data_IF_659123783517
#
_entry.id   IF_659123783517
#
_cell.length_a   1.000
_cell.length_b   1.000
_cell.length_c   1.000
_cell.angle_alpha   90.00
_cell.angle_beta   90.00
_cell.angle_gamma   90.00
#
_symmetry.space_group_name_H-M   'P 1'
#
loop_
_entity.id
_entity.type
_entity.pdbx_description
1 polymer ?
#
# COMPACT_ATOMS: atom_id res chain seq x y z
N UNK A 1 38.51 -3.68 -24.78
CA UNK A 1 37.25 -4.46 -24.48
C UNK A 1 37.58 -4.95 -22.98
N UNK A 2 38.39 -5.07 -22.27
CA UNK A 2 38.51 -5.19 -20.48
C UNK A 2 37.66 -3.92 -20.16
N UNK A 3 38.26 -2.67 -20.13
CA UNK A 3 37.02 -1.91 -19.44
C UNK A 3 35.14 -1.72 -20.18
N UNK A 4 35.24 -2.15 -21.06
CA UNK A 4 34.17 -2.74 -21.79
C UNK A 4 33.22 -3.76 -20.82
N UNK A 5 33.87 -4.70 -20.74
CA UNK A 5 33.91 -6.14 -20.01
C UNK A 5 33.33 -5.91 -18.73
N UNK A 6 34.41 -4.66 -17.53
CA UNK A 6 34.00 -4.35 -16.28
C UNK A 6 32.64 -3.34 -16.43
N UNK A 7 32.56 -2.22 -17.41
CA UNK A 7 31.30 -1.58 -17.65
C UNK A 7 30.17 -2.83 -17.34
N UNK A 8 30.05 -3.61 -18.59
CA UNK A 8 28.71 -3.99 -18.45
C UNK A 8 28.60 -5.22 -17.63
N UNK A 9 29.72 -5.75 -16.57
CA UNK A 9 29.84 -6.65 -15.69
C UNK A 9 29.07 -5.82 -13.96
N UNK A 10 29.57 -4.41 -13.95
CA UNK A 10 29.36 -3.34 -13.34
C UNK A 10 27.67 -3.00 -13.34
N UNK A 11 27.29 -3.07 -14.69
CA UNK A 11 25.71 -2.84 -14.77
C UNK A 11 25.22 -3.86 -14.36
N UNK A 12 25.43 -5.15 -14.72
CA UNK A 12 24.70 -6.52 -14.57
C UNK A 12 24.18 -6.36 -12.93
N UNK A 13 25.27 -5.48 -12.19
CA UNK A 13 24.93 -5.91 -10.66
C UNK A 13 23.82 -5.25 -10.46
N UNK A 14 22.83 -4.35 -11.09
CA UNK A 14 21.34 -4.19 -10.64
C UNK A 14 20.64 -4.80 -11.64
N UNK A 15 20.83 -5.16 -12.58
CA UNK A 15 19.79 -5.74 -13.43
C UNK A 15 19.51 -7.47 -12.83
N UNK A 16 20.16 -7.94 -12.12
CA UNK A 16 19.94 -9.19 -11.17
C UNK A 16 18.52 -8.82 -10.31
N UNK A 17 19.26 -7.82 -9.22
CA UNK A 17 17.66 -7.52 -8.31
C UNK A 17 16.28 -7.33 -9.32
N UNK A 18 16.83 -6.18 -10.08
CA UNK A 18 15.35 -5.83 -11.02
C UNK A 18 14.77 -7.00 -11.40
N UNK A 19 15.47 -7.74 -12.42
CA UNK A 19 15.16 -9.23 -12.81
C UNK A 19 14.27 -10.11 -11.86
N UNK A 20 14.69 -9.93 -10.53
CA UNK A 20 14.33 -10.59 -9.69
C UNK A 20 12.77 -10.09 -8.98
N UNK A 21 12.82 -8.99 -8.48
CA UNK A 21 12.14 -8.25 -8.02
C UNK A 21 11.02 -7.88 -9.24
N UNK A 22 11.13 -7.49 -10.52
CA UNK A 22 10.39 -7.33 -11.20
C UNK A 22 9.53 -8.91 -11.94
N UNK A 23 10.24 -9.75 -11.96
CA UNK A 23 9.76 -11.43 -12.60
C UNK A 23 8.88 -12.35 -11.15
N UNK A 24 9.47 -11.99 -10.02
CA UNK A 24 8.40 -11.77 -8.76
C UNK A 24 6.81 -11.70 -8.76
N UNK A 25 7.07 -10.17 -9.82
CA UNK A 25 5.83 -9.62 -9.39
C UNK A 25 4.08 -10.07 -9.90
N UNK A 26 4.59 -11.14 -11.14
CA UNK A 26 3.11 -11.88 -11.90
C UNK A 26 2.81 -12.79 -10.50
N UNK A 27 3.13 -13.65 -9.85
CA UNK A 27 3.62 -15.02 -9.10
C UNK A 27 3.04 -14.06 -7.96
N UNK A 28 3.36 -13.39 -7.51
CA UNK A 28 3.08 -12.20 -6.04
C UNK A 28 1.19 -12.03 -6.55
N UNK A 29 1.21 -11.21 -7.34
CA UNK A 29 -0.34 -11.07 -8.13
C UNK A 29 -1.34 -12.04 -7.92
N UNK A 30 -0.71 -13.29 -8.67
CA UNK A 30 -1.38 -14.49 -8.84
C UNK A 30 -2.06 -14.73 -7.77
N UNK A 31 -0.95 -14.90 -6.33
CA UNK A 31 -1.23 -14.97 -5.55
C UNK A 31 -2.15 -14.52 -4.45
N UNK A 32 -2.11 -12.92 -4.68
CA UNK A 32 -3.21 -11.63 -4.27
C UNK A 32 -4.51 -11.96 -4.55
N UNK A 33 -4.72 -12.10 -6.21
CA UNK A 33 -5.56 -12.41 -6.74
C UNK A 33 -6.57 -13.61 -6.22
N UNK A 34 -5.68 -15.03 -6.38
CA UNK A 34 -6.75 -16.19 -5.64
C UNK A 34 -6.96 -15.92 -4.35
N UNK A 35 -6.15 -15.16 -3.02
CA UNK A 35 -6.53 -14.39 -1.98
C UNK A 35 -7.78 -13.46 -1.78
N UNK A 36 -7.91 -12.31 -3.48
CA UNK A 36 -9.01 -11.37 -3.04
C UNK A 36 -10.00 -12.44 -3.45
N UNK A 37 -9.90 -13.32 -3.96
CA UNK A 37 -11.47 -13.91 -4.38
C UNK A 37 -11.81 -15.17 -3.49
N UNK A 38 -10.87 -15.50 -2.50
CA UNK A 38 -11.29 -16.04 -1.43
C UNK A 38 -11.75 -15.58 -0.68
N UNK A 39 -11.02 -14.38 -0.42
CA UNK A 39 -11.69 -13.52 1.06
C UNK A 39 -12.27 -12.90 0.95
N UNK A 40 -13.61 -13.02 -0.74
CA UNK A 40 -14.82 -11.97 -0.89
C UNK A 40 -16.06 -12.72 0.19
N UNK A 41 -15.78 -13.78 0.89
CA UNK A 41 -16.78 -14.79 1.62
C UNK A 41 -16.28 -14.00 3.41
N UNK A 42 -15.10 -13.89 3.25
CA UNK A 42 -14.53 -13.53 4.59
C UNK A 42 -14.91 -11.77 5.05
N UNK A 43 -14.67 -12.04 6.06
CA UNK A 43 -14.92 -10.44 6.86
C UNK A 43 -13.79 -9.45 6.49
N UNK A 44 -13.72 -8.34 6.38
CA UNK A 44 -13.06 -7.33 5.37
C UNK A 44 -11.61 -7.61 6.28
N UNK A 45 -11.48 -7.48 7.92
CA UNK A 45 -10.64 -7.76 8.60
C UNK A 45 -9.72 -8.78 8.43
N UNK A 46 -10.24 -9.75 7.80
CA UNK A 46 -8.98 -10.97 7.13
C UNK A 46 -8.60 -11.04 6.22
N UNK A 47 -9.41 -10.42 5.16
CA UNK A 47 -8.61 -9.73 3.93
C UNK A 47 -7.43 -8.85 3.98
N UNK A 48 -7.49 -7.54 5.00
CA UNK A 48 -6.58 -6.76 5.34
C UNK A 48 -5.39 -7.65 5.83
N UNK A 49 -5.57 -8.05 6.72
CA UNK A 49 -4.61 -9.38 7.46
C UNK A 49 -3.93 -10.04 7.09
N UNK A 50 -4.25 -10.66 5.84
CA UNK A 50 -3.94 -11.28 4.89
C UNK A 50 -2.86 -10.70 3.65
N UNK A 51 -3.80 -9.60 3.37
CA UNK A 51 -3.13 -8.37 2.25
C UNK A 51 -1.84 -7.93 2.67
N UNK A 52 -1.68 -7.35 4.17
CA UNK A 52 -0.54 -7.25 4.92
C UNK A 52 0.68 -7.97 4.92
N UNK A 53 0.16 -9.16 4.82
CA UNK A 53 1.15 -10.96 4.88
C UNK A 53 1.48 -10.71 4.02
N UNK A 54 0.64 -11.04 2.80
CA UNK A 54 1.52 -10.19 1.06
C UNK A 54 2.59 -9.59 0.55
N UNK A 55 1.73 -8.47 1.42
CA UNK A 55 2.90 -7.01 1.04
C UNK A 55 3.95 -7.51 1.92
N UNK A 56 4.52 -7.77 3.18
CA UNK A 56 5.32 -7.61 4.09
C UNK A 56 6.34 -8.68 3.14
N UNK A 57 5.91 -10.11 2.89
CA UNK A 57 6.26 -10.98 1.88
C UNK A 57 6.76 -10.33 0.68
N UNK A 58 6.57 -9.50 -0.35
CA UNK A 58 7.27 -8.55 -0.91
C UNK A 58 7.82 -8.18 -0.85
N UNK A 59 7.98 -6.79 -0.28
CA UNK A 59 9.06 -6.04 0.35
C UNK A 59 10.26 -6.32 1.19
N UNK A 60 9.34 -7.37 2.03
CA UNK A 60 11.11 -7.69 2.36
C UNK A 60 11.70 -8.34 1.63
N UNK A 61 11.42 -9.27 0.42
CA UNK A 61 12.23 -9.64 -0.45
C UNK A 61 12.89 -8.01 -1.58
N UNK A 62 11.73 -7.41 -1.47
CA UNK A 62 12.68 -6.08 -2.34
C UNK A 62 13.89 -5.67 -1.10
N UNK A 63 13.57 -5.21 0.29
CA UNK A 63 14.54 -5.00 1.19
C UNK A 63 15.81 -5.92 1.22
N UNK A 64 15.59 -7.43 0.62
CA UNK A 64 16.99 -7.87 0.60
C UNK A 64 17.66 -7.83 -0.56
N UNK A 65 17.51 -6.83 -1.55
CA UNK A 65 18.39 -6.14 -2.51
C UNK A 65 18.98 -4.94 -2.00
N UNK A 66 18.23 -4.38 -1.42
CA UNK A 66 18.66 -2.81 -0.96
C UNK A 66 19.66 -3.00 0.17
N UNK A 67 19.19 -3.91 1.35
CA UNK A 67 19.81 -3.76 2.29
C UNK A 67 20.99 -4.73 2.76
N UNK A 68 20.64 -6.16 2.06
CA UNK A 68 21.55 -7.47 2.51
C UNK A 68 22.28 -7.43 1.33
N UNK A 69 22.23 -7.41 -0.24
CA UNK A 69 22.52 -7.78 -1.43
C UNK A 69 23.47 -6.55 -1.24
N UNK A 70 23.52 -5.10 -1.47
CA UNK A 70 23.79 -4.40 -1.74
C UNK A 70 25.28 -4.43 -0.31
N UNK A 71 24.60 -4.21 0.92
CA UNK A 71 25.58 -4.43 1.88
C UNK A 71 26.13 -3.28 2.50
N UNK A 72 24.83 -2.11 2.13
CA UNK A 72 24.65 -0.74 2.78
C UNK A 72 24.77 -0.71 4.38
N UNK A 73 25.27 -0.06 4.67
CA UNK A 73 25.18 0.12 6.31
C UNK A 73 24.12 1.20 6.59
N UNK A 74 23.41 1.05 7.39
CA UNK A 74 22.05 1.69 8.00
C UNK A 74 22.90 2.13 9.07
N UNK A 75 23.56 3.55 9.65
CA UNK A 75 23.32 4.14 10.90
C UNK A 75 21.97 4.74 11.43
N UNK A 76 21.73 4.65 12.37
CA UNK A 76 20.53 5.06 12.91
C UNK A 76 20.90 5.90 14.41
N UNK A 77 20.43 7.43 14.48
CA UNK A 77 20.80 8.83 15.22
C UNK A 77 19.01 8.72 16.12
N UNK A 78 19.04 8.13 17.39
CA UNK A 78 17.93 8.35 18.16
C UNK A 78 17.29 6.87 17.95
N UNK A 79 16.28 6.67 18.94
CA UNK A 79 15.86 5.28 19.38
C UNK A 79 14.57 5.12 18.75
N UNK A 80 14.58 4.00 17.88
CA UNK A 80 13.09 3.46 16.70
C UNK A 80 12.41 2.30 18.65
N UNK A 81 11.21 3.11 18.37
CA UNK A 81 10.47 2.28 19.31
C UNK A 81 10.14 0.57 19.07
N UNK A 82 10.55 -0.05 19.96
CA UNK A 82 10.33 -1.92 19.53
C UNK A 82 9.06 -2.12 19.35
N UNK A 83 8.00 -1.23 19.84
CA UNK A 83 6.60 -1.79 19.54
C UNK A 83 6.14 -1.22 18.19
N UNK A 84 5.47 -1.84 17.87
CA UNK A 84 4.61 -1.50 16.28
C UNK A 84 3.31 -0.62 16.71
N UNK A 85 3.65 0.72 16.90
CA UNK A 85 2.88 1.85 16.28
C UNK A 85 2.11 2.32 14.90
N UNK A 86 0.93 2.88 15.25
CA UNK A 86 0.43 3.43 14.26
C UNK A 86 0.76 5.13 14.03
N UNK A 87 1.59 5.14 13.04
CA UNK A 87 2.27 6.60 12.87
C UNK A 87 2.62 6.93 11.36
N UNK A 88 2.49 8.76 11.34
CA UNK A 88 2.61 9.04 10.14
C UNK A 88 4.62 9.55 10.35
N UNK A 89 4.86 8.82 8.86
CA UNK A 89 6.46 8.94 8.77
C UNK A 89 6.91 10.29 8.03
N UNK A 90 7.10 11.33 8.74
CA UNK A 90 7.30 12.78 8.04
C UNK A 90 9.56 12.74 7.30
N UNK A 91 9.69 12.65 6.17
CA UNK A 91 10.80 13.02 5.88
C UNK A 91 11.29 13.76 4.79
N UNK A 92 12.88 14.22 4.79
CA UNK A 92 13.25 14.46 4.09
C UNK A 92 12.92 13.62 2.45
N UNK A 93 13.09 14.54 1.45
CA UNK A 93 13.31 13.04 -0.46
C UNK A 93 14.34 13.55 -0.99
N UNK A 94 14.84 13.29 -1.25
CA UNK A 94 16.50 13.41 -1.88
C UNK A 94 16.45 12.17 -3.60
N UNK A 95 15.62 11.19 -3.20
CA UNK A 95 16.06 10.70 -4.28
C UNK A 95 14.88 9.22 -4.75
N UNK A 96 14.86 8.65 -5.65
CA UNK A 96 13.91 7.72 -5.60
C UNK A 96 14.12 6.26 -3.92
N UNK A 97 15.24 6.09 -4.12
CA UNK A 97 15.51 5.06 -2.49
C UNK A 97 14.74 5.58 -1.48
N UNK A 98 13.98 7.20 -1.46
CA UNK A 98 14.33 7.16 0.38
C UNK A 98 12.42 6.68 1.15
N UNK A 99 11.69 6.11 -0.18
CA UNK A 99 10.52 5.30 0.29
C UNK A 99 11.14 3.52 0.42
N UNK A 100 12.12 3.08 0.37
CA UNK A 100 12.94 1.99 0.71
C UNK A 100 13.29 2.30 2.68
N UNK A 101 14.32 3.23 2.20
CA UNK A 101 14.58 3.77 3.83
C UNK A 101 13.76 3.69 4.75
N UNK A 102 12.06 4.28 4.00
CA UNK A 102 10.63 4.51 5.33
C UNK A 102 10.66 2.82 5.57
N UNK A 103 10.89 1.79 4.62
CA UNK A 103 10.63 -0.09 4.55
C UNK A 103 11.57 0.23 5.47
N UNK A 104 12.94 0.05 5.38
CA UNK A 104 14.38 -0.52 6.01
C UNK A 104 13.80 -0.19 7.70
N UNK A 105 13.40 0.94 7.78
CA UNK A 105 12.82 1.51 9.72
C UNK A 105 11.59 0.76 9.71
N UNK A 106 10.48 0.50 8.57
CA UNK A 106 8.99 0.04 9.12
C UNK A 106 9.73 -1.48 9.62
N UNK A 107 10.80 -2.14 8.78
CA UNK A 107 10.82 -3.77 8.93
C UNK A 107 11.60 -3.74 10.52
N UNK A 108 12.08 -3.19 10.52
CA UNK A 108 12.76 -3.23 12.12
C UNK A 108 11.57 -3.10 13.48
N UNK A 109 10.58 -2.61 12.76
CA UNK A 109 9.34 -2.53 13.67
C UNK A 109 8.45 -3.38 13.36
N UNK A 110 8.86 -4.29 12.50
CA UNK A 110 7.77 -5.29 12.09
C UNK A 110 6.23 -4.79 11.45
N UNK A 111 6.28 -3.51 10.88
CA UNK A 111 5.34 -2.53 10.28
C UNK A 111 5.20 -2.49 9.01
N UNK A 112 6.52 -3.03 8.01
CA UNK A 112 6.35 -3.01 7.05
C UNK A 112 4.82 -3.70 5.90
N UNK A 113 4.61 -4.36 6.68
CA UNK A 113 2.91 -4.85 6.02
C UNK A 113 1.53 -3.69 5.90
N UNK A 114 2.11 -2.83 6.69
CA UNK A 114 1.10 -2.32 7.40
C UNK A 114 1.29 -0.87 6.44
N UNK A 115 2.78 0.00 5.64
CA UNK A 115 2.88 0.51 5.32
C UNK A 115 2.38 1.25 4.00
N UNK A 116 1.57 3.16 4.07
CA UNK A 116 1.36 3.21 3.20
C UNK A 116 1.40 4.52 2.34
N UNK A 117 1.32 4.89 1.26
CA UNK A 117 2.09 5.72 0.91
C UNK A 117 1.59 7.49 -0.02
N UNK A 118 1.45 8.16 0.50
CA UNK A 118 1.07 9.23 -0.29
C UNK A 118 1.71 9.49 -1.64
N UNK A 119 1.13 8.67 -2.57
CA UNK A 119 2.19 8.25 -4.01
C UNK A 119 1.94 9.97 -5.69
N UNK A 120 2.94 9.90 -6.32
CA UNK A 120 2.57 10.76 -7.21
C UNK A 120 1.71 9.77 -8.41
N UNK A 121 0.26 10.90 -8.54
CA UNK A 121 -0.58 10.29 -9.65
C UNK A 121 -0.09 9.23 -10.87
N UNK A 122 1.16 9.89 -11.19
CA UNK A 122 1.84 9.25 -12.36
C UNK A 122 2.41 8.09 -12.35
N UNK A 123 2.38 7.37 -10.64
CA UNK A 123 2.71 6.18 -10.61
C UNK A 123 2.15 4.96 -10.97
N UNK A 124 0.74 5.42 -11.28
CA UNK A 124 0.02 4.36 -11.45
C UNK A 124 0.43 3.39 -12.81
N UNK A 125 0.65 4.11 -13.70
CA UNK A 125 1.59 3.66 -14.86
C UNK A 125 2.30 2.30 -15.32
N UNK A 126 2.96 2.79 -13.73
CA UNK A 126 3.58 1.16 -13.44
C UNK A 126 3.07 0.32 -12.87
N UNK A 127 3.34 -1.26 -13.53
CA UNK A 127 2.77 -2.44 -13.11
C UNK A 127 2.77 -2.50 -11.75
N UNK A 128 1.69 -3.40 -10.99
CA UNK A 128 1.69 -2.91 -9.44
C UNK A 128 1.24 -1.94 -8.93
N UNK A 129 1.86 -0.87 -9.07
CA UNK A 129 1.78 0.26 -8.47
C UNK A 129 0.39 1.25 -9.30
N UNK A 130 0.07 0.70 -9.96
CA UNK A 130 -1.86 1.29 -10.03
C UNK A 130 -2.63 0.45 -8.99
N UNK A 131 -3.06 -0.43 -9.57
CA UNK A 131 -3.86 -1.20 -9.14
C UNK A 131 -3.71 -1.93 -7.70
N UNK A 132 -3.22 -2.55 -7.56
CA UNK A 132 -2.81 -3.11 -6.59
C UNK A 132 -2.43 -2.13 -5.00
N UNK A 133 -1.63 -1.47 -5.83
CA UNK A 133 -1.24 -0.08 -4.61
C UNK A 133 -2.33 0.68 -3.61
N UNK A 134 -3.15 0.96 -4.92
CA UNK A 134 -4.27 1.40 -4.47
C UNK A 134 -5.06 0.60 -3.72
N UNK A 135 -5.24 -0.39 -3.54
CA UNK A 135 -6.03 -1.64 -2.89
C UNK A 135 -5.71 -1.91 -1.60
N UNK A 136 -4.34 -2.06 -1.56
CA UNK A 136 -3.36 -1.66 0.03
C UNK A 136 -3.73 -0.83 0.14
N UNK A 137 -4.07 0.83 -0.25
CA UNK A 137 -4.04 2.17 0.66
C UNK A 137 -3.28 3.02 0.27
N UNK A 138 -2.87 2.99 -0.69
CA UNK A 138 -1.89 4.09 -1.66
C UNK A 138 -2.94 5.20 -1.63
N UNK A 139 -2.39 6.60 -1.49
CA UNK A 139 -3.13 8.20 -1.83
C UNK A 139 -1.95 8.63 -2.91
N UNK A 140 -3.00 8.40 -3.87
CA UNK A 140 -2.28 9.05 -5.18
C UNK A 140 -2.66 10.85 -5.35
N UNK A 141 -1.64 11.37 -5.57
CA UNK A 141 -1.58 12.63 -5.38
C UNK A 141 -1.53 13.58 -6.65
N UNK A 142 -1.88 14.72 -7.26
CA UNK A 142 -1.94 15.52 -8.72
C UNK A 142 -0.63 16.11 -8.41
N UNK A 143 0.30 16.44 -8.61
CA UNK A 143 1.56 18.15 -8.23
C UNK A 143 0.62 19.65 -8.96
N UNK A 144 -0.31 19.09 -10.17
CA UNK A 144 -0.93 20.51 -10.84
C UNK A 144 -1.78 20.50 -10.52
N UNK A 145 -2.81 20.01 -10.20
CA UNK A 145 -4.11 19.73 -9.80
C UNK A 145 -4.39 20.31 -8.36
N UNK A 146 -5.59 21.03 -7.87
CA UNK A 146 -5.98 21.16 -6.43
C UNK A 146 -5.92 20.03 -6.14
N UNK A 147 -5.23 20.24 -4.65
CA UNK A 147 -4.70 18.53 -4.16
C UNK A 147 -6.50 18.40 -3.63
N UNK A 148 -6.96 16.89 -3.57
CA UNK A 148 -8.19 16.69 -3.55
C UNK A 148 -8.54 16.04 -1.56
N UNK A 149 -8.96 16.89 -1.24
CA UNK A 149 -8.41 16.86 0.41
C UNK A 149 -9.72 16.37 1.03
N UNK A 150 -10.45 15.74 0.31
CA UNK A 150 -11.93 15.42 0.93
C UNK A 150 -11.91 13.45 0.39
N UNK A 151 -11.16 13.39 -0.79
CA UNK A 151 -10.77 11.75 -1.51
C UNK A 151 -9.73 11.36 -0.53
N UNK A 152 -8.96 12.11 0.16
CA UNK A 152 -7.72 11.85 0.99
C UNK A 152 -8.69 11.40 2.54
N UNK A 153 -9.46 12.46 2.64
CA UNK A 153 -9.68 12.22 4.29
C UNK A 153 -10.46 10.55 4.16
N UNK A 154 -11.66 11.15 3.13
CA UNK A 154 -12.41 9.75 3.10
C UNK A 154 -11.39 8.43 2.96
N UNK A 155 -10.61 8.16 2.23
CA UNK A 155 -9.91 6.98 2.30
C UNK A 155 -9.01 6.65 3.60
N UNK A 156 -8.53 7.89 4.43
CA UNK A 156 -8.32 7.69 5.99
C UNK A 156 -8.85 7.37 6.33
N UNK A 157 -10.00 7.56 6.73
CA UNK A 157 -11.21 7.62 7.72
C UNK A 157 -11.81 6.40 7.40
N UNK A 158 -11.71 5.20 6.31
CA UNK A 158 -12.36 4.26 5.48
C UNK A 158 -10.93 3.13 6.37
N UNK A 159 -10.12 3.51 6.51
CA UNK A 159 -9.03 2.59 7.20
C UNK A 159 -8.71 2.87 8.66
N UNK A 160 -8.66 4.02 9.63
CA UNK A 160 -8.88 4.10 10.64
C UNK A 160 -10.34 3.47 11.41
N UNK A 161 -11.45 3.52 10.20
CA UNK A 161 -12.46 2.93 11.35
C UNK A 161 -12.66 1.57 10.61
N UNK A 162 -11.88 0.74 10.09
CA UNK A 162 -11.76 -0.61 10.05
C UNK A 162 -10.80 -0.87 10.79
N UNK A 163 -10.44 -0.28 11.26
CA UNK A 163 -8.88 -0.71 12.71
C UNK A 163 -7.71 -1.66 11.96
N UNK A 164 -7.36 -0.65 10.46
CA UNK A 164 -6.43 -0.96 10.07
C UNK A 164 -5.41 -0.44 10.67
N UNK A 165 -3.74 -1.13 10.61
CA UNK A 165 -2.52 -0.54 11.40
C UNK A 165 -2.29 0.33 10.36
N UNK A 166 -1.46 1.45 10.69
CA UNK A 166 -1.17 2.33 9.29
C UNK A 166 0.74 2.88 10.06
N UNK A 167 1.26 2.63 8.79
CA UNK A 167 2.55 3.09 8.54
C UNK A 167 2.25 4.24 7.94
N UNK A 168 1.91 5.42 7.93
CA UNK A 168 1.94 6.83 6.34
C UNK A 168 2.80 7.07 5.96
N UNK A 169 4.02 7.21 4.92
CA UNK A 169 4.84 7.66 4.49
C UNK A 169 4.27 8.72 3.95
N UNK A 170 5.01 10.11 4.17
CA UNK A 170 4.48 11.35 2.91
C UNK A 170 6.00 11.93 3.36
N UNK A 171 6.21 12.57 2.26
CA UNK A 171 7.50 13.53 1.69
C UNK A 171 6.77 15.19 1.67
N UNK A 172 6.54 16.00 2.69
CA UNK A 172 6.26 17.27 2.74
C UNK A 172 6.92 18.11 1.26
N UNK A 173 8.53 17.97 1.40
CA UNK A 173 8.75 18.62 0.30
C UNK A 173 7.72 18.29 -1.26
N UNK A 174 7.10 17.35 -0.92
CA UNK A 174 6.23 17.32 -2.67
C UNK A 174 6.92 16.88 -3.96
N UNK A 175 8.75 17.08 -3.99
CA UNK A 175 9.38 17.13 -4.58
C UNK A 175 10.48 16.13 -4.14
N UNK A 176 11.40 15.75 -5.11
CA UNK A 176 12.65 14.95 -4.73
C UNK A 176 13.70 16.71 -4.62
N UNK A 177 14.31 16.94 -3.23
CA UNK A 177 15.61 18.02 -3.39
C UNK A 177 16.41 17.27 -4.63
N UNK A 178 16.97 18.18 -5.28
CA UNK A 178 18.48 18.04 -6.43
C UNK A 178 19.26 18.80 -6.25
N UNK A 179 20.43 19.13 -5.81
CA UNK A 179 21.15 20.01 -5.72
C UNK A 179 21.29 20.71 -7.24
N UNK A 180 21.59 19.89 -8.26
CA UNK A 180 21.78 20.26 -9.71
C UNK A 180 20.60 20.95 -10.28
N UNK A 181 19.52 21.30 -9.62
CA UNK A 181 18.29 21.28 -10.14
C UNK A 181 17.96 23.19 -9.40
N UNK A 182 18.38 24.05 -9.55
CA UNK A 182 18.62 25.20 -8.83
C UNK A 182 17.39 26.17 -9.07
N UNK A 183 16.96 26.08 -9.94
CA UNK A 183 15.57 26.27 -10.19
C UNK A 183 14.85 26.26 -9.79
N UNK A 184 14.00 24.79 -8.69
CA UNK A 184 13.13 24.46 -8.21
C UNK A 184 13.63 24.69 -6.69
N UNK A 185 14.96 25.19 -6.18
CA UNK A 185 15.44 25.77 -4.99
C UNK A 185 15.57 26.62 -4.76
N UNK A 186 15.85 27.76 -5.73
CA UNK A 186 15.15 29.34 -6.14
C UNK A 186 14.07 29.48 -5.98
N UNK A 187 12.94 28.56 -6.49
CA UNK A 187 11.35 29.07 -6.37
C UNK A 187 10.82 28.90 -4.76
N UNK A 188 11.41 27.74 -4.57
CA UNK A 188 11.39 27.06 -2.75
C UNK A 188 11.75 28.13 -2.05
N UNK A 189 13.20 28.43 -2.05
CA UNK A 189 13.46 29.57 -1.06
C UNK A 189 12.76 31.36 -1.30
N UNK A 190 12.37 31.56 -2.47
CA UNK A 190 11.76 32.80 -2.89
C UNK A 190 10.39 32.21 -2.28
N UNK A 191 10.01 31.74 -2.06
CA UNK A 191 8.54 31.14 -1.61
C UNK A 191 8.49 31.09 0.34
N UNK A 192 9.48 30.42 0.48
CA UNK A 192 10.03 30.84 2.05
C UNK A 192 10.05 32.17 2.98
N UNK A 193 10.35 32.58 1.74
CA UNK A 193 10.79 34.41 1.62
C UNK A 193 9.77 35.11 1.63
N UNK A 194 8.81 34.68 0.99
CA UNK A 194 7.38 35.94 0.50
C UNK A 194 6.49 35.53 1.67
N UNK A 195 6.76 34.13 2.25
CA UNK A 195 5.74 33.37 3.52
C UNK A 195 6.36 33.68 5.13
N UNK A 196 7.48 34.96 4.79
CA UNK A 196 7.97 35.27 6.47
C UNK A 196 8.73 33.48 6.78
N UNK A 197 9.08 32.76 6.23
CA UNK A 197 9.94 31.58 6.39
C UNK A 197 11.11 31.55 6.35
N UNK A 198 12.22 30.81 7.38
CA UNK A 198 13.23 31.15 6.94
C UNK A 198 13.82 30.05 5.75
N UNK A 199 14.63 30.25 5.09
CA UNK A 199 15.31 29.82 4.02
C UNK A 199 15.63 28.75 4.30
N UNK A 200 15.23 27.78 3.74
CA UNK A 200 16.43 26.42 3.85
C UNK A 200 17.38 25.91 2.56
N UNK A 201 18.60 25.05 2.74
CA UNK A 201 19.52 24.93 1.83
C UNK A 201 19.65 23.36 1.15
N UNK A 202 19.53 22.72 2.14
CA UNK A 202 19.48 21.27 2.10
C UNK A 202 18.08 20.45 1.69
N UNK A 203 17.42 21.18 1.86
CA UNK A 203 15.98 20.96 1.86
C UNK A 203 14.57 21.83 1.36
N UNK A 204 13.60 21.43 0.60
CA UNK A 204 12.75 21.99 0.29
C UNK A 204 11.46 22.56 1.32
N UNK A 205 10.77 23.91 1.46
CA UNK A 205 9.66 24.11 1.91
C UNK A 205 8.55 22.95 1.56
N UNK A 206 8.42 22.34 3.14
CA UNK A 206 7.15 21.64 2.87
C UNK A 206 6.04 22.24 2.39
N UNK A 207 5.74 21.14 2.06
CA UNK A 207 4.10 21.65 1.98
C UNK A 207 2.97 20.95 2.55
N UNK A 208 1.99 22.04 3.76
CA UNK A 208 1.22 21.53 4.82
C UNK A 208 0.60 20.25 4.94
N UNK A 209 -0.31 20.63 3.49
CA UNK A 209 -1.70 20.33 3.48
C UNK A 209 -2.14 18.63 3.67
N UNK A 210 -1.07 17.88 3.05
CA UNK A 210 -1.48 16.25 2.76
C UNK A 210 -0.92 15.57 5.14
N UNK A 211 0.48 16.47 5.13
CA UNK A 211 0.70 16.02 6.06
C UNK A 211 -0.68 16.38 7.55
N UNK A 212 -1.06 17.73 7.10
CA UNK A 212 -2.31 18.02 7.80
C UNK A 212 -3.30 17.55 8.44
N UNK A 213 -3.75 17.21 7.11
CA UNK A 213 -5.60 16.11 6.41
C UNK A 213 -4.79 14.87 7.03
N UNK A 214 -3.65 14.35 7.23
CA UNK A 214 -3.43 13.14 7.53
C UNK A 214 -3.75 12.94 9.13
N UNK A 215 -2.88 14.16 9.46
CA UNK A 215 -2.68 13.91 11.21
C UNK A 215 -4.38 13.86 11.71
N UNK A 216 -4.59 15.17 10.71
CA UNK A 216 -6.00 15.38 11.97
C UNK A 216 -6.93 14.69 11.65
N UNK A 217 -7.20 13.70 10.48
CA UNK A 217 -8.31 12.61 9.92
C UNK A 217 -7.76 11.31 11.30
N UNK A 218 -6.37 11.08 11.34
CA UNK A 218 -5.88 10.05 12.30
C UNK A 218 -5.84 10.63 13.45
N UNK A 219 -6.11 11.43 14.24
CA UNK A 219 -6.16 11.79 15.41
C UNK A 219 -6.14 10.89 16.56
N UNK A 220 -7.45 9.97 16.31
CA UNK A 220 -8.03 9.35 17.30
C UNK A 220 -7.03 7.72 17.60
N UNK A 221 -6.26 7.24 16.17
CA UNK A 221 -5.62 6.39 15.64
C UNK A 221 -4.02 6.03 15.53
N UNK A 222 -3.49 7.61 15.85
CA UNK A 222 -1.80 7.42 15.67
C UNK A 222 -1.56 7.20 17.03
N UNK A 223 -0.31 6.82 17.33
CA UNK A 223 0.71 6.63 18.61
C UNK A 223 1.45 8.18 18.82
N UNK A 224 1.77 8.19 17.10
CA UNK A 224 2.72 9.44 17.00
C UNK A 224 3.49 9.84 15.59
N UNK A 225 4.15 10.94 15.91
CA UNK A 225 4.49 11.24 13.81
C UNK A 225 6.12 11.09 14.27
N UNK A 226 6.55 10.04 13.16
CA UNK A 226 7.93 9.50 13.27
C UNK A 226 8.53 11.07 12.38
N UNK A 227 9.38 11.45 12.79
CA UNK A 227 10.24 13.00 11.96
C UNK A 227 11.90 12.04 11.52
N UNK A 228 11.72 12.29 10.32
CA UNK A 228 12.58 11.19 9.72
C UNK A 228 13.73 12.23 9.08
N UNK A 229 15.11 12.32 9.38
CA UNK A 229 16.18 13.05 8.51
C UNK A 229 17.16 11.72 7.95
N UNK A 230 17.09 11.52 6.33
CA UNK A 230 18.21 11.34 6.02
C UNK A 230 18.76 11.68 5.20
N UNK A 231 20.40 11.14 5.70
CA UNK A 231 21.46 11.70 4.45
C UNK A 231 22.39 10.60 4.19
N UNK A 232 23.05 10.57 2.35
CA UNK A 232 23.54 9.58 1.99
C UNK A 232 24.87 10.33 1.52
N UNK A 233 25.71 8.64 1.87
CA UNK A 233 26.88 9.11 2.12
C UNK A 233 27.44 9.07 0.88
N UNK A 234 29.17 9.76 0.49
CA UNK A 234 29.53 9.63 -1.16
C UNK A 234 28.69 10.26 -1.97
N UNK A 235 27.62 11.54 -1.53
CA UNK A 235 27.31 12.44 -2.45
C UNK A 235 27.90 13.35 -2.68
N UNK A 236 29.07 14.22 -1.69
CA UNK A 236 30.17 14.88 -1.90
C UNK A 236 31.17 14.60 -3.30
N UNK A 237 31.67 15.42 -4.11
CA UNK A 237 32.61 15.97 -5.10
C UNK A 237 34.04 16.07 -4.61
N UNK A 238 34.74 15.70 -5.42
CA UNK A 238 36.40 16.02 -5.44
C UNK A 238 36.49 17.42 -5.00
N UNK A 239 35.55 18.24 -5.34
CA UNK A 239 35.74 20.06 -4.26
C UNK A 239 34.63 20.45 -3.08
N UNK A 240 34.24 19.17 -2.84
CA UNK A 240 33.59 19.25 -1.76
C UNK A 240 31.89 19.52 -1.67
N UNK A 241 31.34 19.83 -3.70
CA UNK A 241 30.03 20.13 -3.34
C UNK A 241 29.35 18.85 -2.96
N UNK A 242 28.25 19.05 -2.96
CA UNK A 242 27.02 18.10 -2.89
C UNK A 242 26.33 17.67 -3.84
N UNK A 243 26.58 16.30 -4.82
CA UNK A 243 26.15 15.55 -5.83
C UNK A 243 24.64 15.47 -5.52
N UNK A 244 23.60 14.61 -6.95
CA UNK A 244 22.39 14.15 -6.37
C UNK A 244 22.29 12.83 -5.10
N UNK A 245 21.66 12.46 -4.22
CA UNK A 245 21.67 11.58 -3.96
C UNK A 245 21.46 10.05 -4.69
N UNK A 246 22.15 8.92 -4.66
CA UNK A 246 21.71 7.76 -5.32
C UNK A 246 20.36 7.85 -6.42
N UNK A 247 20.67 7.41 -7.10
CA UNK A 247 19.37 6.68 -8.29
C UNK A 247 19.12 4.82 -7.62
N UNK A 248 17.86 4.51 -7.86
CA UNK A 248 18.26 2.83 -7.93
C UNK A 248 18.54 2.54 -8.52
N UNK A 249 19.08 2.26 -9.63
CA UNK A 249 20.50 1.65 -9.94
C UNK A 249 21.49 1.65 -9.72
N UNK A 250 22.02 2.84 -9.14
CA UNK A 250 23.12 3.31 -8.56
C UNK A 250 23.11 3.06 -6.86
N UNK A 251 22.44 3.06 -6.23
CA UNK A 251 22.10 2.07 -5.35
C UNK A 251 22.27 0.39 -4.67
N UNK A 252 22.00 0.11 -6.19
CA UNK A 252 22.22 -1.38 -6.56
C UNK A 252 23.40 -1.92 -6.72
N UNK A 253 23.75 -1.03 -7.48
CA UNK A 253 25.49 -1.06 -7.92
C UNK A 253 26.13 -0.72 -6.73
N UNK A 254 25.51 -0.34 -5.47
CA UNK A 254 26.73 -0.13 -4.40
C UNK A 254 27.54 1.33 -4.34
N UNK A 255 26.47 2.02 -4.82
CA UNK A 255 27.45 3.61 -5.22
C UNK A 255 26.54 4.42 -3.83
N UNK A 256 26.16 3.70 -2.42
CA UNK A 256 26.14 4.82 -1.18
C UNK A 256 26.59 3.23 -0.58
N UNK A 257 27.77 4.13 0.17
CA UNK A 257 28.26 2.94 1.47
C UNK A 257 27.52 2.83 2.62
N UNK A 258 26.98 3.72 2.48
CA UNK A 258 26.28 4.17 4.18
C UNK A 258 25.39 5.19 4.25
N UNK A 259 24.33 5.10 4.80
CA UNK A 259 22.89 6.19 5.09
C UNK A 259 22.65 5.97 6.64
N UNK A 260 22.61 7.32 6.41
CA UNK A 260 22.57 8.00 7.95
C UNK A 260 21.26 8.78 8.62
N UNK A 261 20.19 8.13 9.40
CA UNK A 261 19.19 8.32 9.66
C UNK A 261 18.93 8.91 10.88
N UNK A 262 18.64 10.06 10.86
CA UNK A 262 18.06 10.93 11.94
C UNK A 262 16.61 10.34 12.32
N UNK A 263 16.49 9.88 13.21
CA UNK A 263 15.51 9.47 13.99
C UNK A 263 14.61 10.17 15.31
N UNK A 264 13.46 11.20 14.93
CA UNK A 264 12.91 11.73 16.10
C UNK A 264 11.33 11.06 16.31
N UNK A 265 11.06 10.81 18.05
CA UNK A 265 9.31 10.11 17.56
C UNK A 265 8.86 11.39 18.32
N UNK A 266 7.33 12.14 17.55
CA UNK A 266 7.03 13.22 18.17
C UNK A 266 5.59 12.82 18.77
N UNK A 267 5.12 12.96 20.01
CA UNK A 267 3.87 12.92 20.15
C UNK A 267 2.89 13.72 19.46
N UNK A 268 1.75 12.86 19.42
CA UNK A 268 0.61 13.34 18.84
C UNK A 268 -0.09 14.14 19.44
N UNK A 269 0.36 15.06 21.06
CA UNK A 269 -0.13 16.49 21.77
C UNK A 269 0.91 17.48 21.62
N UNK A 270 1.97 17.07 20.85
CA UNK A 270 2.75 18.03 20.48
C UNK A 270 2.41 18.52 19.57
N UNK A 271 1.57 17.85 18.39
CA UNK A 271 1.47 18.78 17.10
C UNK A 271 0.15 19.83 17.29
N UNK A 272 0.08 20.85 17.03
CA UNK A 272 -1.08 21.81 16.53
C UNK A 272 -1.82 21.61 15.38
N UNK A 273 -2.70 21.72 16.28
CA UNK A 273 -4.19 21.47 15.63
C UNK A 273 -4.45 22.16 14.59
N UNK A 274 -4.54 23.57 14.90
CA UNK A 274 -5.07 24.97 13.66
C UNK A 274 -4.38 24.73 13.01
N UNK A 275 -4.49 25.12 11.69
CA UNK A 275 -3.50 25.46 10.47
C UNK A 275 -2.60 25.94 10.32
N UNK A 276 -2.58 27.26 11.10
CA UNK A 276 -1.22 28.36 10.92
C UNK A 276 -0.47 27.60 11.50
N UNK A 277 -0.83 27.23 13.07
CA UNK A 277 0.13 27.07 13.90
C UNK A 277 1.10 25.50 13.31
N UNK A 278 0.21 24.58 12.52
CA UNK A 278 0.43 23.35 12.25
C UNK A 278 1.76 23.57 11.03
N UNK A 279 1.24 24.82 10.33
CA UNK A 279 2.64 24.96 9.35
C UNK A 279 3.38 25.32 9.60
N UNK A 280 3.40 26.13 10.39
CA UNK A 280 5.10 26.74 11.37
C UNK A 280 5.67 25.39 12.00
N UNK A 281 5.62 24.65 12.85
CA UNK A 281 5.73 23.26 13.15
C UNK A 281 6.12 22.78 12.40
N UNK A 282 5.66 22.39 11.34
CA UNK A 282 6.20 21.91 10.09
C UNK A 282 7.25 22.25 9.68
N UNK A 283 7.24 23.74 9.11
CA UNK A 283 8.66 24.29 9.00
C UNK A 283 9.65 24.22 9.88
N UNK A 284 9.47 24.88 11.25
CA UNK A 284 10.85 24.27 12.19
C UNK A 284 11.00 22.93 12.15
N UNK A 285 9.95 22.14 12.11
CA UNK A 285 10.90 20.20 11.74
C UNK A 285 11.94 20.29 10.61
N UNK A 286 11.51 21.28 9.44
CA UNK A 286 12.44 21.12 8.11
C UNK A 286 13.91 21.93 8.61
N UNK A 287 13.31 22.84 9.06
CA UNK A 287 14.94 24.07 9.51
C UNK A 287 16.17 23.25 10.55
N UNK A 288 15.15 22.08 11.23
CA UNK A 288 16.18 20.99 12.19
C UNK A 288 16.59 20.23 10.92
N UNK A 289 16.21 19.74 10.35
CA UNK A 289 16.37 18.74 9.12
C UNK A 289 17.41 19.82 8.25
N UNK A 290 17.08 20.48 7.58
CA UNK A 290 17.82 21.67 7.35
C UNK A 290 19.58 21.80 7.71
N UNK A 291 19.60 22.21 9.16
CA UNK A 291 20.75 22.17 10.62
C UNK A 291 21.21 20.60 10.08
N UNK A 292 20.58 19.98 10.57
CA UNK A 292 21.36 18.31 10.41
C UNK A 292 21.90 18.28 9.09
N UNK A 293 21.43 18.48 8.16
CA UNK A 293 21.94 18.16 6.31
C UNK A 293 23.36 18.99 6.58
N UNK A 294 23.10 20.42 6.81
CA UNK A 294 24.44 21.48 6.67
C UNK A 294 25.58 20.87 7.51
N UNK A 295 25.52 20.62 9.06
CA UNK A 295 26.58 19.76 9.54
C UNK A 295 26.81 18.66 8.85
N UNK A 296 26.16 17.63 7.75
CA UNK A 296 26.80 16.57 7.60
C UNK A 296 27.53 16.83 6.70
N UNK A 297 26.64 17.72 5.49
CA UNK A 297 27.11 17.99 4.34
C UNK A 297 28.40 19.30 3.92
N UNK A 298 28.97 20.09 4.94
CA UNK A 298 29.55 21.26 4.90
C UNK A 298 30.54 21.70 5.92
N UNK A 299 30.09 20.75 7.33
CA UNK A 299 30.82 20.83 8.27
C UNK A 299 32.43 20.47 8.02
N UNK A 300 33.53 21.68 8.77
CA UNK A 300 34.73 20.94 8.48
C UNK A 300 35.36 20.50 9.92
N UNK A 301 34.79 20.31 11.20
CA UNK A 301 34.91 19.75 11.46
C UNK A 301 34.78 18.18 11.28
N UNK A 302 35.99 17.47 11.67
CA UNK A 302 36.05 16.16 10.75
C UNK A 302 34.76 14.97 12.03
N UNK A 303 34.89 15.33 13.11
CA UNK A 303 33.87 14.76 14.00
C UNK A 303 32.44 14.89 13.58
N UNK A 304 31.93 16.04 13.07
CA UNK A 304 30.78 16.14 12.22
C UNK A 304 30.46 16.02 11.01
N UNK A 305 31.47 16.24 10.17
CA UNK A 305 31.15 15.81 8.52
C UNK A 305 30.71 14.34 8.89
N UNK A 306 29.73 14.04 7.82
CA UNK A 306 28.98 12.61 7.50
C UNK A 306 28.36 11.61 8.61
N UNK A 307 28.12 12.96 9.79
CA UNK A 307 27.92 12.37 11.39
C UNK A 307 26.22 13.34 11.76
N UNK A 308 25.30 13.04 12.44
CA UNK A 308 24.87 13.70 12.95
C UNK A 308 24.93 13.98 14.55
N UNK A 309 24.37 14.94 15.55
CA UNK A 309 24.98 15.04 16.58
C UNK A 309 24.85 14.18 17.42
N UNK A 310 23.71 12.90 17.80
CA UNK A 310 23.71 12.07 18.54
C UNK A 310 24.78 10.90 18.34
N UNK A 311 25.17 9.96 19.09
CA UNK A 311 25.47 8.42 18.65
C UNK A 311 25.03 7.95 18.01
N UNK A 312 25.90 7.14 16.46
CA UNK A 312 25.16 6.58 15.66
C UNK A 312 25.38 5.32 16.03
N UNK A 313 24.13 4.62 16.12
CA UNK A 313 23.83 2.71 15.80
C UNK A 313 24.14 2.47 14.91
N UNK A 314 24.74 1.26 14.48
CA UNK A 314 24.62 0.50 13.02
C UNK A 314 23.58 -0.55 13.31
N UNK A 315 22.92 -0.45 12.67
CA UNK A 315 21.29 -1.31 12.76
C UNK A 315 21.74 -2.25 11.62
N UNK A 316 22.25 -3.28 11.60
CA UNK A 316 21.54 -4.34 10.43
C UNK A 316 20.59 -5.07 10.21
N UNK A 317 19.88 -5.36 8.89
CA UNK A 317 19.27 -6.14 8.32
C UNK A 317 19.39 -7.55 8.64
N UNK A 318 18.99 -8.71 10.01
CA UNK A 318 18.53 -9.61 9.71
C UNK A 318 18.62 -10.49 8.41
N UNK A 319 19.18 -11.32 7.90
CA UNK A 319 18.72 -11.86 6.61
C UNK A 319 17.37 -12.87 6.60
N UNK A 320 17.47 -13.31 8.31
CA UNK A 320 15.92 -14.01 8.99
C UNK A 320 14.89 -13.46 8.45
N UNK A 321 14.59 -11.69 8.31
CA UNK A 321 13.73 -11.12 8.05
C UNK A 321 13.65 -11.04 6.38
N UNK A 322 14.23 -11.60 5.49
CA UNK A 322 14.14 -11.06 4.33
C UNK A 322 14.32 -12.13 3.32
N UNK A 323 15.44 -13.22 3.59
CA UNK A 323 15.49 -14.57 3.05
C UNK A 323 14.35 -15.09 2.83
N UNK A 324 13.40 -15.87 3.81
CA UNK A 324 12.75 -16.12 3.84
C UNK A 324 11.60 -15.96 2.56
N UNK A 325 11.45 -14.71 2.26
CA UNK A 325 10.31 -13.86 1.65
C UNK A 325 10.94 -14.20 -0.04
N UNK A 326 12.07 -14.44 -0.15
CA UNK A 326 12.87 -14.09 -1.06
C UNK A 326 12.65 -15.79 -1.56
N UNK A 327 12.68 -16.59 -0.99
CA UNK A 327 12.36 -18.28 -1.28
C UNK A 327 11.02 -18.39 -1.37
N UNK A 328 10.07 -17.78 -0.87
CA UNK A 328 8.72 -17.92 -0.82
C UNK A 328 8.49 -17.57 -2.30
N UNK A 329 9.03 -16.50 -2.97
CA UNK A 329 8.37 -16.03 -3.95
C UNK A 329 9.09 -16.72 -5.37
N UNK A 330 10.34 -16.22 -5.13
CA UNK A 330 11.26 -17.09 -6.13
C UNK A 330 10.58 -18.82 -5.73
N UNK A 331 10.29 -19.86 -5.24
CA UNK A 331 9.41 -20.91 -5.10
C UNK A 331 8.23 -20.83 -6.03
N UNK A 332 7.27 -19.54 -5.95
CA UNK A 332 6.34 -19.37 -6.20
C UNK A 332 6.72 -19.34 -7.62
N UNK A 333 7.47 -18.47 -8.01
CA UNK A 333 7.85 -18.21 -9.47
C UNK A 333 8.08 -19.54 -10.64
N UNK A 334 9.40 -19.89 -10.04
CA UNK A 334 10.17 -20.75 -10.66
C UNK A 334 9.14 -21.88 -11.46
N UNK A 335 8.75 -22.68 -10.54
CA UNK A 335 7.68 -23.56 -11.43
C UNK A 335 7.10 -22.84 -12.43
N UNK A 336 6.17 -21.53 -12.68
CA UNK A 336 5.77 -20.69 -13.76
C UNK A 336 6.84 -20.38 -14.81
N UNK A 337 8.06 -20.38 -14.80
CA UNK A 337 9.08 -20.24 -15.65
C UNK A 337 9.19 -21.33 -15.92
N UNK A 338 9.39 -22.80 -15.61
CA UNK A 338 9.88 -24.10 -16.00
C UNK A 338 8.70 -24.19 -17.10
N UNK A 339 7.56 -24.17 -16.91
CA UNK A 339 6.37 -24.76 -17.84
C UNK A 339 5.91 -23.56 -19.06
N UNK A 340 6.01 -24.01 -20.19
CA UNK A 340 5.62 -23.17 -21.56
C UNK A 340 3.50 -22.84 -20.80
N UNK A 341 3.19 -23.22 -20.09
CA UNK A 341 1.64 -22.45 -19.64
C UNK A 341 1.92 -21.68 -18.96
N UNK A 342 3.12 -21.55 -17.68
CA UNK A 342 3.32 -21.18 -16.92
C UNK A 342 3.63 -19.54 -17.05
N UNK A 343 4.85 -19.97 -18.31
CA UNK A 343 5.14 -18.32 -19.04
C UNK A 343 4.77 -17.42 -19.61
N UNK A 344 3.57 -18.86 -20.51
CA UNK A 344 2.45 -17.55 -20.84
C UNK A 344 1.63 -16.93 -20.07
N UNK A 345 0.98 -17.41 -18.82
CA UNK A 345 1.02 -16.91 -17.52
C UNK A 345 1.60 -15.88 -17.22
N UNK A 346 2.23 -16.00 -17.05
CA UNK A 346 3.58 -15.06 -16.29
C UNK A 346 3.55 -13.55 -17.64
N UNK A 347 3.68 -14.03 -18.53
CA UNK A 347 3.60 -13.07 -19.66
C UNK A 347 2.12 -12.29 -19.69
N UNK A 348 0.80 -12.94 -19.76
CA UNK A 348 -0.11 -12.18 -19.56
C UNK A 348 -0.64 -11.57 -18.19
N UNK A 349 0.15 -11.99 -17.45
CA UNK A 349 -0.11 -11.24 -15.83
C UNK A 349 0.72 -9.88 -16.27
N UNK A 350 1.96 -9.83 -16.97
CA UNK A 350 2.28 -8.65 -17.18
C UNK A 350 1.99 -7.77 -17.54
N UNK A 351 1.41 -8.17 -18.92
CA UNK A 351 0.57 -7.37 -19.63
C UNK A 351 -0.84 -6.79 -19.13
N UNK A 352 -1.50 -7.80 -18.24
CA UNK A 352 -2.62 -7.38 -17.55
C UNK A 352 -2.33 -6.03 -16.09
N UNK A 353 -1.32 -6.26 -15.65
CA UNK A 353 -0.57 -5.37 -14.95
C UNK A 353 -0.43 -4.15 -15.82
N UNK A 354 0.37 -3.80 -16.97
CA UNK A 354 0.55 -2.69 -17.80
C UNK A 354 -0.69 -2.08 -18.05
N UNK A 355 -1.59 -3.13 -18.51
CA UNK A 355 -2.73 -2.52 -19.38
C UNK A 355 -3.93 -1.89 -18.35
N UNK A 356 -4.23 -2.96 -16.51
CA UNK A 356 -4.92 -2.06 -15.82
C UNK A 356 -4.39 -0.93 -15.10
N UNK A 357 -3.05 -0.46 -15.20
CA UNK A 357 -2.67 0.63 -14.88
C UNK A 357 -2.63 1.74 -16.04
N UNK A 358 -3.19 1.56 -17.44
CA UNK A 358 -3.36 2.30 -18.45
C UNK A 358 -5.04 2.62 -18.03
N UNK A 359 -5.53 1.76 -18.01
CA UNK A 359 -6.91 1.98 -17.61
C UNK A 359 -7.45 2.31 -16.46
N UNK A 360 -6.65 2.43 -14.94
CA UNK A 360 -6.81 3.44 -14.27
C UNK A 360 -7.03 4.82 -14.59
N UNK A 361 -7.17 4.99 -15.85
CA UNK A 361 -7.20 6.49 -16.08
C UNK A 361 -9.04 6.95 -16.21
N UNK A 362 -9.61 5.49 -16.81
CA UNK A 362 -11.20 5.77 -16.93
C UNK A 362 -11.27 4.92 -15.62
N UNK A 363 -11.30 4.17 -15.09
CA UNK A 363 -11.78 3.59 -13.89
C UNK A 363 -11.03 4.20 -12.55
N UNK A 364 -10.28 5.24 -12.43
CA UNK A 364 -9.92 5.71 -10.76
C UNK A 364 -11.11 6.89 -10.68
N UNK A 365 -12.04 7.58 -11.19
CA UNK A 365 -12.98 8.22 -10.71
C UNK A 365 -13.71 7.58 -9.92
N UNK A 366 -14.13 6.13 -10.32
CA UNK A 366 -14.98 5.43 -9.78
C UNK A 366 -14.15 4.03 -8.54
N UNK A 367 -12.73 4.54 -8.94
CA UNK A 367 -11.69 3.55 -7.65
C UNK A 367 -11.71 4.31 -6.33
N UNK A 368 -11.68 5.59 -6.71
CA UNK A 368 -11.72 7.10 -5.46
C UNK A 368 -13.63 6.72 -5.18
N UNK A 369 -14.72 6.76 -6.14
CA UNK A 369 -15.69 6.62 -5.72
C UNK A 369 -16.04 4.74 -5.26
N UNK A 370 -15.08 3.73 -5.03
CA UNK A 370 -15.16 2.82 -4.85
C UNK A 370 -14.62 2.67 -3.61
N UNK A 371 -14.16 3.90 -3.13
CA UNK A 371 -14.31 3.46 -1.45
C UNK A 371 -15.55 4.02 -0.96
N UNK A 372 -16.74 4.75 -1.96
CA UNK A 372 -17.93 4.64 -1.84
C UNK A 372 -19.01 3.24 -2.23
N UNK A 373 -18.27 2.65 -2.42
CA UNK A 373 -19.09 1.17 -2.85
C UNK A 373 -19.46 0.94 -1.29
N UNK A 374 -20.40 1.66 -1.26
CA UNK A 374 -20.93 0.73 -0.15
C UNK A 374 -21.28 -1.01 -0.39
N UNK A 375 -20.70 -1.22 0.35
CA UNK A 375 -20.37 -2.56 0.13
C UNK A 375 -20.92 -3.39 -0.42
N UNK A 376 -21.40 -3.29 -1.94
CA UNK A 376 -22.33 -3.97 -2.50
C UNK A 376 -22.10 -5.20 -2.62
N UNK A 377 -23.24 -6.16 -1.67
CA UNK A 377 -23.23 -7.24 -1.48
C UNK A 377 -23.40 -8.48 -2.65
N UNK A 378 -22.00 -8.19 -3.57
CA UNK A 378 -22.52 -9.13 -5.04
C UNK A 378 -22.53 -10.34 -5.12
N UNK A 379 -22.51 -10.64 -4.10
CA UNK A 379 -22.67 -12.48 -3.58
C UNK A 379 -24.24 -12.60 -3.32
N UNK A 380 -24.85 -11.34 -2.32
CA UNK A 380 -25.98 -11.69 -2.00
C UNK A 380 -27.28 -11.41 -3.54
N UNK A 381 -26.75 -10.36 -4.41
CA UNK A 381 -27.16 -10.02 -5.62
C UNK A 381 -26.95 -11.04 -6.45
N UNK A 382 -25.72 -11.70 -6.75
CA UNK A 382 -25.74 -12.98 -7.21
C UNK A 382 -26.64 -14.37 -6.74
N UNK A 383 -26.78 -14.04 -6.07
CA UNK A 383 -27.52 -15.11 -5.21
C UNK A 383 -28.78 -15.23 -5.29
N UNK A 384 -29.37 -14.12 -5.34
CA UNK A 384 -31.06 -13.55 -5.57
C UNK A 384 -30.89 -13.87 -7.42
N UNK A 385 -30.02 -13.15 -8.11
CA UNK A 385 -30.22 -13.69 -9.67
C UNK A 385 -30.26 -15.32 -9.66
N UNK A 386 -29.77 -16.09 -9.12
CA UNK A 386 -29.31 -17.60 -9.20
C UNK A 386 -30.62 -18.27 -9.05
N UNK A 387 -31.39 -17.45 -7.83
CA UNK A 387 -33.03 -17.81 -7.42
C UNK A 387 -34.18 -17.67 -8.31
N UNK A 388 -33.76 -16.41 -8.95
CA UNK A 388 -34.85 -15.96 -9.75
C UNK A 388 -34.59 -16.68 -11.55
N UNK A 389 -33.55 -16.91 -11.56
CA UNK A 389 -33.27 -17.67 -12.84
C UNK A 389 -33.43 -19.23 -12.48
N UNK A 390 -33.00 -19.69 -11.66
CA UNK A 390 -33.48 -20.79 -11.26
C UNK A 390 -35.17 -20.97 -11.22
N UNK A 391 -35.72 -20.40 -10.66
CA UNK A 391 -37.60 -20.35 -11.01
C UNK A 391 -37.85 -20.30 -12.23
N UNK A 392 -37.29 -19.09 -12.75
CA UNK A 392 -37.47 -18.62 -14.55
C UNK A 392 -37.27 -20.11 -15.26
N UNK A 393 -36.32 -20.82 -14.96
CA UNK A 393 -36.20 -22.18 -16.01
C UNK A 393 -36.93 -22.97 -15.41
N UNK A 394 -37.14 -23.37 -14.10
CA UNK A 394 -38.07 -24.00 -13.73
C UNK A 394 -39.87 -24.12 -14.48
N UNK A 395 -39.82 -23.21 -14.89
CA UNK A 395 -41.58 -22.84 -15.32
C UNK A 395 -40.83 -23.39 -17.12
N UNK A 396 -40.12 -22.37 -17.87
CA UNK A 396 -39.80 -22.47 -18.98
C UNK A 396 -39.49 -24.31 -19.66
N UNK A 397 -38.68 -25.42 -18.68
CA UNK A 397 -38.72 -26.61 -18.59
C UNK A 397 -39.68 -27.48 -18.03
N UNK A 398 -40.69 -27.18 -17.47
CA UNK A 398 -41.49 -28.00 -16.77
C UNK A 398 -42.53 -27.27 -17.04
N UNK A 399 -43.37 -25.96 -17.29
CA UNK A 399 -44.66 -25.57 -16.91
C UNK A 399 -44.66 -24.92 -15.42
N UNK A 400 -43.73 -25.66 -14.33
CA UNK A 400 -44.20 -25.25 -13.01
C UNK A 400 -44.25 -23.96 -12.51
N UNK A 401 -45.48 -22.94 -12.87
CA UNK A 401 -45.69 -22.13 -11.63
C UNK A 401 -45.09 -21.66 -10.63
N UNK A 402 -45.28 -22.91 -9.48
CA UNK A 402 -45.00 -22.41 -8.44
C UNK A 402 -42.98 -22.18 -8.39
N UNK A 403 -42.28 -23.15 -9.54
CA UNK A 403 -41.14 -22.28 -9.50
C UNK A 403 -40.82 -21.05 -9.75
N UNK A 404 -41.78 -20.61 -10.71
CA UNK A 404 -41.35 -19.28 -11.13
C UNK A 404 -42.38 -18.46 -10.03
N UNK A 405 -43.27 -18.32 -9.25
CA UNK A 405 -43.80 -17.56 -8.16
C UNK A 405 -42.52 -18.03 -7.06
N UNK A 406 -41.78 -18.91 -6.20
CA UNK A 406 -41.01 -19.06 -5.78
C UNK A 406 -39.74 -18.61 -6.24
N UNK A 407 -39.50 -17.98 -7.60
CA UNK A 407 -38.32 -17.56 -7.79
C UNK A 407 -38.11 -16.30 -7.80
N UNK A 408 -39.24 -15.54 -8.01
CA UNK A 408 -39.39 -14.05 -8.14
C UNK A 408 -39.78 -13.73 -6.58
N UNK A 409 -40.50 -14.40 -5.44
CA UNK A 409 -40.45 -13.74 -4.25
C UNK A 409 -38.96 -14.09 -3.78
N UNK A 410 -38.68 -15.21 -3.63
CA UNK A 410 -37.66 -15.35 -2.99
C UNK A 410 -35.97 -14.45 -3.72
N UNK A 411 -36.18 -14.62 -4.91
CA UNK A 411 -35.25 -13.96 -5.47
C UNK A 411 -35.51 -12.64 -5.16
N UNK A 412 -36.35 -11.74 -5.42
CA UNK A 412 -36.69 -10.48 -4.54
C UNK A 412 -36.44 -10.14 -3.29
N UNK A 413 -37.06 -10.96 -2.24
CA UNK A 413 -36.67 -11.06 -1.19
C UNK A 413 -34.97 -10.78 -0.42
N UNK A 414 -34.21 -12.24 -1.38
CA UNK A 414 -33.04 -12.13 -1.23
C UNK A 414 -32.13 -10.71 -2.01
N UNK A 415 -32.44 -10.39 -2.98
CA UNK A 415 -32.05 -8.83 -3.59
C UNK A 415 -32.28 -7.80 -3.11
N UNK A 416 -33.61 -7.72 -1.86
CA UNK A 416 -33.86 -6.51 -0.82
C UNK A 416 -32.97 -6.58 0.37
N UNK A 417 -32.70 -8.20 0.45
CA UNK A 417 -31.70 -8.33 1.62
C UNK A 417 -30.31 -8.08 1.28
N UNK A 418 -29.78 -8.26 -0.30
CA UNK A 418 -28.34 -7.85 -0.25
C UNK A 418 -28.69 -6.12 -0.49
N UNK A 419 -29.60 -5.43 -0.88
CA UNK A 419 -30.00 -4.00 -0.36
C UNK A 419 -29.63 -3.81 0.82
N UNK A 420 -30.29 -3.87 1.66
CA UNK A 420 -30.15 -3.63 3.01
C UNK A 420 -28.56 -4.05 3.52
N UNK A 421 -28.01 -5.33 3.13
CA UNK A 421 -27.01 -5.91 3.95
C UNK A 421 -25.89 -4.65 3.33
N UNK A 422 -26.13 -4.14 2.08
CA UNK A 422 -25.45 -3.71 1.58
C UNK A 422 -24.83 -1.73 2.15
N UNK A 423 -26.38 -1.28 2.74
CA UNK A 423 -26.51 -0.38 3.36
C UNK A 423 -25.66 -0.25 4.78
N UNK A 424 -26.26 -1.53 5.72
CA UNK A 424 -25.73 -1.78 6.89
C UNK A 424 -25.48 -3.09 6.52
N UNK A 425 -24.08 -3.47 7.16
CA UNK A 425 -23.40 -4.86 7.40
C UNK A 425 -24.33 -5.65 8.16
N UNK A 426 -24.60 -5.42 9.31
CA UNK A 426 -25.33 -5.51 10.31
C UNK A 426 -26.73 -5.87 10.34
N UNK A 427 -27.46 -5.11 8.78
CA UNK A 427 -28.78 -5.74 8.84
C UNK A 427 -28.90 -6.98 7.59
N UNK A 428 -28.58 -8.02 8.37
CA UNK A 428 -28.95 -9.26 7.69
C UNK A 428 -29.96 -10.12 7.70
N UNK A 429 -30.67 -9.59 8.28
CA UNK A 429 -32.06 -9.96 8.68
C UNK A 429 -32.98 -11.13 7.31
N UNK A 430 -33.09 -10.44 6.62
CA UNK A 430 -34.33 -10.56 5.58
C UNK A 430 -33.62 -11.15 4.78
N UNK A 431 -31.85 -11.37 4.06
CA UNK A 431 -30.74 -12.08 3.88
C UNK A 431 -30.90 -13.56 4.53
N UNK A 432 -30.77 -13.88 5.86
CA UNK A 432 -30.71 -14.48 6.50
C UNK A 432 -32.41 -15.36 6.69
N UNK A 433 -33.55 -14.28 6.56
CA UNK A 433 -34.46 -15.31 6.37
C UNK A 433 -35.29 -15.94 4.85
N UNK A 434 -34.74 -15.27 4.27
CA UNK A 434 -34.83 -15.65 2.95
C UNK A 434 -34.24 -17.02 2.45
N UNK A 435 -32.53 -16.66 2.86
CA UNK A 435 -31.73 -18.28 2.41
C UNK A 435 -31.89 -19.32 3.16
N UNK A 436 -32.75 -18.84 4.76
CA UNK A 436 -32.83 -19.95 5.71
C UNK A 436 -33.85 -21.02 5.51
N UNK A 437 -35.10 -19.58 4.72
CA UNK A 437 -36.36 -20.62 4.39
C UNK A 437 -36.34 -21.49 3.20
N UNK A 438 -35.27 -21.12 2.51
CA UNK A 438 -35.05 -21.74 1.09
C UNK A 438 -34.42 -22.44 1.36
N UNK A 439 -33.35 -22.87 1.97
CA UNK A 439 -32.40 -24.03 2.84
C UNK A 439 -33.23 -25.25 3.24
N UNK A 440 -34.35 -24.52 3.81
CA UNK A 440 -35.43 -25.79 4.51
C UNK A 440 -36.04 -26.51 3.51
N UNK A 441 -36.93 -25.32 2.76
CA UNK A 441 -37.86 -25.78 2.03
C UNK A 441 -37.30 -26.70 0.53
N UNK A 442 -36.14 -26.29 0.07
CA UNK A 442 -35.09 -27.41 -0.75
C UNK A 442 -34.78 -28.69 0.06
N UNK A 443 -33.89 -27.80 1.20
CA UNK A 443 -33.40 -29.43 1.78
C UNK A 443 -34.96 -30.60 2.16
N UNK A 444 -35.84 -30.07 2.04
CA UNK A 444 -36.87 -31.18 2.91
C UNK A 444 -37.51 -31.87 1.09
N UNK A 445 -37.55 -31.08 0.01
CA UNK A 445 -37.19 -31.81 -1.01
C UNK A 445 -36.33 -32.56 -1.46
N UNK A 446 -35.00 -31.68 -1.61
CA UNK A 446 -34.20 -32.78 -1.64
C UNK A 446 -33.74 -34.07 -1.26
N UNK A 447 -34.40 -33.77 0.51
CA UNK A 447 -34.77 -35.57 1.36
C UNK A 447 -35.18 -36.40 0.46
N UNK A 448 -36.84 -35.92 0.03
CA UNK A 448 -37.90 -36.96 -0.32
C UNK A 448 -37.46 -37.03 -2.10
N UNK A 449 -36.53 -36.25 -2.90
CA UNK A 449 -36.60 -36.68 -4.06
C UNK A 449 -35.32 -37.12 -4.35
N UNK A 450 -34.18 -37.43 -3.36
CA UNK A 450 -32.70 -37.83 -3.91
C UNK A 450 -31.90 -36.74 -4.94
N UNK A 451 -33.01 -35.92 -5.49
CA UNK A 451 -32.15 -35.52 -6.45
C UNK A 451 -31.28 -34.31 -6.49
N UNK A 452 -30.11 -34.36 -6.73
CA UNK A 452 -29.17 -33.28 -7.24
C UNK A 452 -29.89 -31.84 -7.89
N UNK A 453 -30.41 -32.05 -8.82
CA UNK A 453 -30.69 -30.89 -9.75
C UNK A 453 -32.11 -31.23 -9.85
N UNK A 454 -32.75 -29.76 -9.14
CA UNK A 454 -33.15 -28.72 -8.97
C UNK A 454 -32.53 -28.73 -7.30
N UNK A 455 -33.09 -29.64 -6.27
CA UNK A 455 -33.36 -28.98 -5.06
C UNK A 455 -32.32 -29.13 -4.18
N UNK A 456 -30.92 -29.70 -4.60
CA UNK A 456 -29.68 -30.06 -3.80
C UNK A 456 -28.79 -29.13 -3.80
N UNK A 457 -28.98 -28.66 -5.18
CA UNK A 457 -28.22 -27.34 -5.85
C UNK A 457 -28.26 -26.54 -4.95
N UNK A 458 -29.57 -26.01 -4.94
CA UNK A 458 -30.39 -24.70 -4.37
C UNK A 458 -30.45 -24.77 -2.90
N UNK A 459 -30.48 -26.06 -2.07
CA UNK A 459 -30.28 -26.58 -0.87
C UNK A 459 -28.98 -26.01 -0.11
N UNK A 460 -27.85 -26.39 -1.12
CA UNK A 460 -26.18 -26.21 -0.66
C UNK A 460 -26.31 -24.76 -0.56
N UNK A 461 -26.59 -23.80 -1.62
CA UNK A 461 -26.10 -22.34 -1.70
C UNK A 461 -27.34 -21.87 -1.11
N UNK A 462 -28.26 -22.13 -0.69
CA UNK A 462 -28.87 -21.88 0.28
C UNK A 462 -27.96 -21.95 1.67
N UNK A 463 -27.99 -22.60 1.95
CA UNK A 463 -27.26 -23.09 3.31
C UNK A 463 -25.45 -22.52 3.26
N UNK A 464 -24.94 -22.11 2.15
CA UNK A 464 -23.36 -21.27 2.16
C UNK A 464 -24.10 -20.01 2.39
N UNK A 465 -25.02 -19.54 2.03
CA UNK A 465 -25.21 -18.21 2.28
C UNK A 465 -25.79 -17.69 3.77
N UNK A 466 -26.35 -18.42 4.23
CA UNK A 466 -26.59 -18.57 5.54
C UNK A 466 -25.54 -18.44 6.56
N UNK A 467 -24.42 -19.22 5.84
CA UNK A 467 -23.10 -19.51 6.89
C UNK A 467 -22.10 -18.13 6.43
N UNK A 468 -22.03 -18.00 5.61
CA UNK A 468 -21.23 -16.34 5.11
C UNK A 468 -22.58 -15.43 6.10
N UNK A 469 -23.75 -15.14 5.94
CA UNK A 469 -24.24 -14.31 6.72
C UNK A 469 -24.14 -14.24 8.39
N UNK A 470 -23.82 -15.63 8.76
CA UNK A 470 -23.65 -15.67 10.43
C UNK A 470 -22.57 -15.30 10.19
N UNK A 471 -21.73 -15.31 10.00
CA UNK A 471 -20.31 -15.39 10.01
C UNK A 471 -19.90 -13.68 10.16
N UNK A 472 -20.47 -12.65 9.50
CA UNK A 472 -20.82 -11.46 9.11
C UNK A 472 -20.97 -10.68 10.97
N UNK A 473 -22.47 -11.23 11.31
CA UNK A 473 -22.54 -11.04 12.68
C UNK A 473 -21.28 -11.39 13.87
N UNK A 474 -20.79 -12.44 13.75
CA UNK A 474 -19.43 -12.37 14.94
C UNK A 474 -18.58 -11.79 14.93
N UNK A 475 -18.38 -10.96 13.23
CA UNK A 475 -16.95 -9.84 13.96
C UNK A 475 -17.53 -8.58 13.76
#
# INVERSE_FOLDING_TARGET
MLLSLVVHTYSLRYWFPATVMLGTAPAYLLSWGVWRLLSTVLPARLYHRLDDRLYCIYQSMVLFFFENYTGVEIVIYGDIPKNKENVIYLSNHQCTVDWIIADMLAIRQSAIGHVRYVLKDGLKWLPLYGWYFSQHGGIYVKRSAKFNEKTMQKKLLSQTQSGAQMYLVIFPEGTRYNPELKNIIADSQAFATKEGLAVLKHTLTPRMKASHIAIETMKGHLDAVYDVTVAYEGTLDSSGQRRPAPSMPEFLCKECPRVHIHFDRVDIKEIPAEPLFFRRWLHERFEIKDRLLTDFYESKDADKIHRFPTEGKPSPLSLCKTVPSLMILGGLTLPLLLTENGRKLVLKTHLMMAVGSCNAREFYPYILDSSSVMAVDWIGFSYAAVIAFGGFMGYKRKGSVMSLVAGLVFGSLSAYGAFNTSNDPKDIKVSLLSAGVLALVMGTRYKKSGKILPAGLMSGLSLLMVFRLLLLIMV
#
